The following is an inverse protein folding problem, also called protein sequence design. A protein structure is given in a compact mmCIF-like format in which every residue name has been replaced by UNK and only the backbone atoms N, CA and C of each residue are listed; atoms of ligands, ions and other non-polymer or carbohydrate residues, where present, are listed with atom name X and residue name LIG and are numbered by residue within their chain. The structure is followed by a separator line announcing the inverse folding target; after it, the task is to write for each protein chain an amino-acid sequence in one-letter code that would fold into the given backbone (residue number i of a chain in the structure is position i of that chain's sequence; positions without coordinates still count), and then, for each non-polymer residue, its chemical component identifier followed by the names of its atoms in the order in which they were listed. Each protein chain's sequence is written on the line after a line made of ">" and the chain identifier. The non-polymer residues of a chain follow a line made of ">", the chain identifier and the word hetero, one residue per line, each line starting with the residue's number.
data_IF_151953726628
#
_entry.id   IF_151953726628
#
_cell.length_a   1.000
_cell.length_b   1.000
_cell.length_c   1.000
_cell.angle_alpha   90.00
_cell.angle_beta   90.00
_cell.angle_gamma   90.00
#
_symmetry.space_group_name_H-M   'P 1'
#
loop_
_entity.id
_entity.type
_entity.pdbx_description
1 polymer ?
#
# COMPACT_ATOMS: atom_id res chain seq x y z
N UNK A 1 55.18 25.84 -49.98
CA UNK A 1 54.19 25.43 -49.38
C UNK A 1 53.63 24.13 -50.34
N UNK A 2 54.20 22.89 -50.32
CA UNK A 2 53.60 22.08 -50.77
C UNK A 2 52.58 21.98 -50.75
N UNK A 3 51.32 21.57 -52.03
CA UNK A 3 50.10 21.82 -51.96
C UNK A 3 49.44 20.44 -51.27
N UNK A 4 50.39 19.38 -51.09
CA UNK A 4 49.77 17.91 -49.96
C UNK A 4 49.80 18.37 -48.76
N UNK A 5 50.61 19.08 -48.60
CA UNK A 5 51.11 19.47 -46.56
C UNK A 5 50.02 20.52 -46.47
N UNK A 6 49.06 21.28 -47.58
CA UNK A 6 48.25 21.71 -47.20
C UNK A 6 46.78 21.09 -46.99
N UNK A 7 46.71 19.91 -47.69
CA UNK A 7 45.66 19.00 -47.68
C UNK A 7 45.75 18.19 -46.66
N UNK A 8 46.73 17.82 -45.94
CA UNK A 8 46.77 16.94 -44.78
C UNK A 8 46.68 17.39 -43.63
N UNK A 9 47.11 19.34 -43.58
CA UNK A 9 46.44 20.27 -42.44
C UNK A 9 45.04 20.48 -42.63
N UNK A 10 44.39 20.81 -43.54
CA UNK A 10 43.04 20.59 -43.75
C UNK A 10 41.98 19.84 -42.97
N UNK A 11 42.60 18.26 -43.16
CA UNK A 11 42.30 17.12 -43.09
C UNK A 11 42.06 17.07 -41.44
N UNK A 12 43.52 17.13 -41.32
CA UNK A 12 43.66 17.30 -39.42
C UNK A 12 42.73 18.31 -38.79
N UNK A 13 42.62 19.03 -39.23
CA UNK A 13 41.79 19.84 -38.82
C UNK A 13 40.16 19.46 -38.96
N UNK A 14 39.41 18.92 -40.21
CA UNK A 14 38.26 18.29 -40.02
C UNK A 14 37.96 17.38 -39.23
N UNK A 15 39.13 16.88 -39.32
CA UNK A 15 39.40 15.54 -37.87
C UNK A 15 39.19 16.20 -36.44
N UNK A 16 39.72 17.09 -36.43
CA UNK A 16 39.54 17.70 -34.74
C UNK A 16 38.90 18.70 -34.53
N UNK A 17 37.67 18.89 -35.68
CA UNK A 17 36.18 19.43 -35.74
C UNK A 17 35.09 18.62 -35.57
N UNK A 18 35.09 17.60 -36.00
CA UNK A 18 34.00 16.19 -36.08
C UNK A 18 34.49 15.82 -34.41
N UNK A 19 35.54 15.40 -34.07
CA UNK A 19 35.80 14.80 -32.64
C UNK A 19 35.43 15.60 -31.61
N UNK A 20 35.38 17.48 -32.00
CA UNK A 20 34.56 18.15 -30.51
C UNK A 20 33.71 18.05 -30.90
N UNK A 21 32.67 18.04 -32.11
CA UNK A 21 31.17 18.42 -32.10
C UNK A 21 30.72 17.05 -31.52
N UNK A 22 31.14 15.70 -32.07
CA UNK A 22 31.05 14.55 -31.24
C UNK A 22 30.77 14.74 -29.69
N UNK A 23 31.87 15.20 -28.80
CA UNK A 23 32.27 15.13 -28.16
C UNK A 23 31.32 16.15 -27.50
N UNK A 24 31.15 17.46 -27.55
CA UNK A 24 29.84 18.27 -26.88
C UNK A 24 28.58 17.28 -27.38
N UNK A 25 28.40 16.94 -28.27
CA UNK A 25 26.89 16.07 -28.20
C UNK A 25 26.80 14.91 -27.07
N UNK A 26 28.48 14.10 -27.28
CA UNK A 26 28.14 13.08 -25.80
C UNK A 26 28.27 13.82 -24.60
N UNK A 27 28.80 15.29 -24.42
CA UNK A 27 28.70 15.68 -22.75
C UNK A 27 27.04 16.12 -22.91
N UNK A 28 26.08 16.85 -24.13
CA UNK A 28 24.97 16.55 -24.16
C UNK A 28 24.14 16.04 -24.13
N UNK A 29 23.98 14.90 -24.44
CA UNK A 29 23.89 13.74 -23.99
C UNK A 29 23.81 13.08 -22.46
N UNK A 30 25.08 12.93 -22.26
CA UNK A 30 25.22 12.43 -20.68
C UNK A 30 24.61 13.43 -19.88
N UNK A 31 24.50 15.21 -19.71
CA UNK A 31 23.82 15.91 -19.18
C UNK A 31 22.18 16.00 -19.30
N UNK A 32 21.39 15.37 -20.41
CA UNK A 32 20.17 15.34 -20.49
C UNK A 32 19.61 14.23 -19.62
N UNK A 33 20.40 12.87 -19.58
CA UNK A 33 20.35 11.39 -18.58
C UNK A 33 20.77 11.63 -17.57
N UNK A 34 21.57 12.64 -16.80
CA UNK A 34 21.76 13.29 -15.79
C UNK A 34 20.74 13.88 -15.16
N UNK A 35 20.30 14.91 -15.96
CA UNK A 35 19.06 15.19 -15.57
C UNK A 35 17.47 14.63 -15.69
N UNK A 36 17.66 13.89 -16.10
CA UNK A 36 16.27 12.67 -16.47
C UNK A 36 16.54 11.93 -14.58
N UNK A 37 17.84 11.26 -14.41
CA UNK A 37 17.67 10.53 -13.63
C UNK A 37 17.83 11.45 -12.03
N UNK A 38 18.48 12.52 -11.93
CA UNK A 38 17.79 13.69 -11.01
C UNK A 38 16.61 13.84 -10.96
N UNK A 39 15.85 14.31 -11.67
CA UNK A 39 14.35 14.22 -11.59
C UNK A 39 13.62 13.26 -11.45
N UNK A 40 13.90 11.76 -11.92
CA UNK A 40 12.88 10.67 -11.61
C UNK A 40 13.43 10.56 -9.69
N UNK A 41 14.40 10.49 -9.43
CA UNK A 41 15.00 10.48 -7.53
C UNK A 41 14.17 11.49 -7.03
N UNK A 42 14.60 12.96 -7.44
CA UNK A 42 13.71 13.81 -6.53
C UNK A 42 12.02 13.46 -6.83
N UNK A 43 11.35 13.23 -7.80
CA UNK A 43 10.17 12.60 -7.69
C UNK A 43 9.78 11.81 -7.24
N UNK A 44 10.82 10.00 -6.68
CA UNK A 44 10.77 9.11 -5.75
C UNK A 44 10.53 10.10 -4.72
N UNK A 45 11.55 10.50 -4.28
CA UNK A 45 11.86 11.33 -2.92
C UNK A 45 10.22 11.85 -2.61
N UNK A 46 10.16 12.69 -3.36
CA UNK A 46 8.82 13.57 -3.22
C UNK A 46 7.55 12.49 -3.13
N UNK A 47 7.34 11.62 -3.96
CA UNK A 47 6.37 10.82 -4.12
C UNK A 47 5.92 9.94 -2.36
N UNK A 48 7.49 9.70 -2.28
CA UNK A 48 8.11 9.14 -0.92
C UNK A 48 7.38 9.73 0.53
N UNK A 49 7.76 11.22 0.46
CA UNK A 49 7.96 12.01 1.34
C UNK A 49 6.63 12.35 1.88
N UNK A 50 5.87 12.85 0.63
CA UNK A 50 4.20 13.41 0.72
C UNK A 50 2.99 12.65 1.31
N UNK A 51 3.22 11.50 1.10
CA UNK A 51 1.95 10.23 1.43
C UNK A 51 2.64 9.05 2.23
N UNK A 52 3.92 10.35 3.03
CA UNK A 52 4.11 9.19 4.59
C UNK A 52 3.48 9.31 5.91
N UNK A 53 2.31 8.65 5.56
CA UNK A 53 2.03 8.61 7.33
C UNK A 53 2.98 8.61 8.47
N UNK A 54 3.63 9.21 9.08
CA UNK A 54 4.71 8.45 9.80
C UNK A 54 3.63 7.81 11.33
N UNK A 55 4.25 6.93 11.77
CA UNK A 55 3.55 6.49 12.59
C UNK A 55 3.65 7.66 14.33
N UNK A 56 4.21 8.74 14.36
CA UNK A 56 4.07 10.00 15.13
C UNK A 56 2.38 10.64 14.98
N UNK A 57 2.80 10.76 13.37
CA UNK A 57 1.38 11.60 13.41
C UNK A 57 -0.30 10.39 13.41
N UNK A 58 0.03 9.34 14.22
CA UNK A 58 -0.71 8.24 14.37
C UNK A 58 -1.47 8.18 15.72
N UNK A 59 -2.53 7.39 16.05
CA UNK A 59 -2.64 7.10 17.81
C UNK A 59 -2.47 5.80 17.54
N UNK A 60 -2.61 5.79 18.97
CA UNK A 60 -2.06 3.98 19.28
C UNK A 60 -3.10 3.11 18.58
N UNK A 61 -3.08 1.99 17.68
CA UNK A 61 -4.41 1.29 17.42
C UNK A 61 -5.34 0.66 18.69
N UNK A 62 -5.23 0.84 20.05
CA UNK A 62 -5.84 0.77 20.67
C UNK A 62 -6.91 1.89 21.40
N UNK A 63 -6.29 3.24 20.80
CA UNK A 63 -6.85 4.35 20.98
C UNK A 63 -7.57 4.72 19.84
N UNK A 64 -7.69 4.52 18.71
CA UNK A 64 -7.84 4.79 17.08
C UNK A 64 -9.57 4.60 17.03
N UNK A 65 -9.98 5.92 16.66
CA UNK A 65 -11.50 5.64 15.60
C UNK A 65 -12.02 4.52 15.45
N UNK A 66 -11.28 3.34 14.76
CA UNK A 66 -11.86 1.95 15.25
C UNK A 66 -12.24 1.57 16.34
N UNK A 67 -11.80 1.60 17.33
CA UNK A 67 -11.44 1.33 18.76
C UNK A 67 -12.69 2.02 19.23
N UNK A 68 -13.20 3.09 19.18
CA UNK A 68 -13.97 4.05 19.95
C UNK A 68 -15.29 3.36 19.12
N UNK A 69 -15.43 3.37 17.69
CA UNK A 69 -16.32 2.21 16.89
C UNK A 69 -16.50 1.07 17.30
N UNK A 70 -15.33 -0.04 17.72
CA UNK A 70 -15.67 -1.21 18.17
C UNK A 70 -16.22 -1.16 19.42
N UNK A 71 -15.76 -0.56 20.50
CA UNK A 71 -16.65 -0.36 21.48
C UNK A 71 -18.05 0.09 22.12
N UNK A 72 -18.29 1.46 21.25
CA UNK A 72 -19.13 2.08 21.86
C UNK A 72 -20.23 2.36 20.72
N UNK A 73 -19.72 1.63 19.63
CA UNK A 73 -20.46 1.97 18.06
C UNK A 73 -22.05 1.45 18.42
N UNK A 74 -22.92 2.20 17.32
CA UNK A 74 -24.03 0.84 17.42
C UNK A 74 -24.05 0.18 15.99
N UNK A 75 -25.20 -1.26 15.94
CA UNK A 75 -25.05 -1.85 14.61
C UNK A 75 -25.26 -1.14 13.27
N UNK A 76 -25.60 0.00 13.47
CA UNK A 76 -25.95 0.83 12.06
C UNK A 76 -24.44 1.69 11.88
N UNK A 77 -24.02 1.82 13.03
CA UNK A 77 -22.34 2.30 12.42
C UNK A 77 -21.54 1.42 12.08
N UNK A 78 -21.51 0.16 12.62
CA UNK A 78 -20.90 -0.92 12.23
C UNK A 78 -21.38 -1.76 10.81
N UNK A 79 -22.73 -1.40 10.35
CA UNK A 79 -23.14 -1.99 8.73
C UNK A 79 -22.46 -0.87 8.02
N UNK A 80 -22.34 0.20 8.57
CA UNK A 80 -22.10 1.62 7.22
C UNK A 80 -20.26 1.43 7.28
N UNK A 81 -20.12 1.16 8.59
CA UNK A 81 -18.50 0.50 8.43
C UNK A 81 -17.75 -0.70 7.73
N UNK A 82 -18.51 -1.65 7.86
CA UNK A 82 -18.04 -3.21 7.78
C UNK A 82 -18.67 -3.91 7.04
N UNK A 83 -20.01 -3.14 6.55
CA UNK A 83 -21.11 -4.25 5.92
C UNK A 83 -21.61 -5.30 6.80
N UNK A 84 -21.19 -5.06 8.10
CA UNK A 84 -21.83 -6.27 8.92
C UNK A 84 -22.57 -5.85 10.29
N UNK A 85 -23.32 -6.20 10.65
CA UNK A 85 -23.88 -5.81 12.31
C UNK A 85 -22.51 -6.19 13.11
N UNK A 86 -22.51 -5.89 14.70
CA UNK A 86 -21.86 -6.31 15.72
C UNK A 86 -21.98 -7.38 15.95
N UNK A 87 -23.40 -8.64 15.96
CA UNK A 87 -23.31 -9.98 16.44
C UNK A 87 -22.66 -10.12 14.82
N UNK A 88 -23.13 -10.23 13.61
CA UNK A 88 -22.76 -10.85 12.31
C UNK A 88 -21.04 -10.30 12.78
N UNK A 89 -19.93 -9.64 12.72
CA UNK A 89 -18.55 -9.56 12.91
C UNK A 89 -18.27 -10.18 14.16
N UNK A 90 -19.06 -10.32 15.61
CA UNK A 90 -18.66 -11.21 16.53
C UNK A 90 -18.53 -12.64 15.86
N UNK A 91 -19.34 -13.47 15.24
CA UNK A 91 -19.55 -14.81 14.80
C UNK A 91 -18.10 -14.88 14.06
N UNK A 92 -18.08 -14.01 13.09
CA UNK A 92 -16.59 -13.82 12.29
C UNK A 92 -15.54 -14.10 12.68
N UNK A 93 -15.58 -12.91 13.85
CA UNK A 93 -14.50 -12.84 14.24
C UNK A 93 -13.65 -13.72 15.67
N UNK A 94 -14.87 -14.64 16.11
CA UNK A 94 -14.42 -15.70 16.97
C UNK A 94 -14.30 -17.05 16.24
N UNK A 95 -14.95 -17.29 14.41
CA UNK A 95 -13.90 -18.39 13.61
C UNK A 95 -12.45 -17.66 13.29
N UNK A 96 -12.42 -16.46 12.85
CA UNK A 96 -11.22 -15.70 12.24
C UNK A 96 -10.12 -16.47 13.54
N UNK A 97 -10.48 -15.96 14.42
CA UNK A 97 -9.45 -16.02 15.40
C UNK A 97 -8.69 -17.68 15.89
N UNK A 98 -9.97 -18.61 15.60
CA UNK A 98 -9.06 -19.78 15.30
C UNK A 98 -7.74 -19.92 14.02
N UNK A 99 -8.08 -19.39 13.31
CA UNK A 99 -6.63 -19.28 11.49
C UNK A 99 -5.83 -18.41 12.14
N UNK A 100 -6.04 -16.84 12.41
CA UNK A 100 -5.19 -16.05 12.66
C UNK A 100 -4.30 -15.62 14.28
N UNK A 101 -3.11 -16.37 14.14
CA UNK A 101 -2.69 -16.25 14.80
C UNK A 101 -1.48 -15.03 14.85
N UNK A 102 -1.49 -14.22 16.38
CA UNK A 102 -0.96 -13.08 16.65
C UNK A 102 0.00 -13.67 17.64
N UNK A 103 1.45 -12.92 17.25
CA UNK A 103 2.42 -13.28 18.08
C UNK A 103 2.13 -12.66 19.63
N UNK A 104 2.56 -13.16 20.89
CA UNK A 104 2.36 -12.89 22.02
C UNK A 104 3.42 -11.87 22.31
N UNK A 105 2.89 -11.03 23.11
CA UNK A 105 4.11 -9.21 23.31
C UNK A 105 5.38 -10.45 24.42
N UNK A 106 5.62 -11.66 24.35
CA UNK A 106 6.88 -12.15 25.19
C UNK A 106 7.92 -12.34 23.82
N UNK A 107 7.03 -12.42 22.52
CA UNK A 107 8.08 -13.14 21.52
C UNK A 107 9.49 -11.82 21.17
N UNK A 108 10.62 -12.68 20.86
CA UNK A 108 11.87 -11.98 20.78
C UNK A 108 11.43 -11.41 19.60
N UNK A 109 11.83 -9.71 19.65
CA UNK A 109 11.62 -8.64 18.92
C UNK A 109 10.71 -7.85 19.06
N UNK A 110 10.48 -6.59 18.01
CA UNK A 110 9.16 -5.90 18.16
C UNK A 110 7.97 -6.40 18.39
N UNK A 111 6.90 -5.89 19.52
CA UNK A 111 5.88 -6.32 19.82
C UNK A 111 5.18 -5.92 18.49
N UNK A 112 4.31 -6.82 18.24
CA UNK A 112 3.27 -6.52 17.12
C UNK A 112 2.37 -5.41 17.59
N UNK A 113 2.23 -4.58 16.46
CA UNK A 113 1.00 -3.27 16.79
C UNK A 113 -0.22 -3.48 16.86
N UNK A 114 -0.65 -4.36 16.17
CA UNK A 114 -2.39 -4.54 16.49
C UNK A 114 -2.11 -6.03 17.54
N UNK A 115 -2.74 -5.85 18.46
CA UNK A 115 -2.93 -7.16 19.89
C UNK A 115 -3.96 -8.10 19.60
N UNK A 116 -4.81 -7.14 19.15
CA UNK A 116 -6.61 -8.02 18.92
C UNK A 116 -6.76 -8.57 17.48
N UNK A 117 -7.62 -9.55 17.57
CA UNK A 117 -7.97 -9.90 15.92
C UNK A 117 -8.83 -9.16 15.27
N UNK A 118 -10.11 -8.14 16.27
CA UNK A 118 -10.58 -6.87 15.94
C UNK A 118 -9.67 -5.87 15.25
N UNK A 119 -8.68 -5.69 15.70
CA UNK A 119 -8.04 -4.56 15.30
C UNK A 119 -7.26 -4.96 13.77
N UNK A 120 -7.29 -6.08 13.46
CA UNK A 120 -7.11 -7.09 12.13
C UNK A 120 -7.83 -7.12 11.46
N UNK A 121 -9.07 -7.67 11.53
CA UNK A 121 -10.17 -8.47 10.52
C UNK A 121 -10.99 -6.55 10.31
N UNK A 122 -11.22 -5.92 11.62
CA UNK A 122 -11.58 -4.49 10.85
C UNK A 122 -10.78 -3.69 9.80
N UNK A 123 -9.75 -3.43 9.70
CA UNK A 123 -9.25 -3.10 8.15
C UNK A 123 -9.38 -3.36 7.19
N UNK A 124 -9.44 -4.96 7.30
CA UNK A 124 -9.99 -5.67 5.58
C UNK A 124 -11.46 -5.82 5.12
N UNK A 125 -12.39 -5.52 6.43
CA UNK A 125 -13.69 -5.51 6.03
C UNK A 125 -14.19 -3.92 5.69
N UNK A 126 -13.42 -2.94 6.33
CA UNK A 126 -13.41 -1.16 5.78
C UNK A 126 -12.88 -1.46 4.35
N UNK A 127 -11.83 -2.26 4.11
CA UNK A 127 -10.96 -2.03 2.78
C UNK A 127 -12.06 -2.44 1.93
N UNK A 128 -13.11 -3.79 2.21
CA UNK A 128 -14.18 -3.84 1.00
C UNK A 128 -15.35 -3.59 1.02
N UNK A 129 -15.85 -2.55 2.26
CA UNK A 129 -17.03 -2.03 1.80
C UNK A 129 -17.28 -0.58 1.01
N UNK A 130 -15.76 -0.02 1.37
CA UNK A 130 -15.81 1.06 0.17
C UNK A 130 -14.18 1.42 -0.36
N UNK A 131 -14.15 2.27 -1.37
CA UNK A 131 -13.08 2.55 -1.56
C UNK A 131 -11.85 3.62 -0.76
N UNK A 132 -11.53 3.04 0.73
CA UNK A 132 -11.14 3.98 1.53
C UNK A 132 -9.97 4.03 1.04
N UNK A 133 -9.26 5.18 1.10
CA UNK A 133 -7.87 5.44 0.91
C UNK A 133 -6.93 4.49 2.23
N UNK A 134 -5.30 3.89 1.76
CA UNK A 134 -5.17 3.70 2.42
C UNK A 134 -4.84 4.77 3.46
N UNK A 135 -4.00 6.13 2.96
CA UNK A 135 -3.79 6.79 4.34
C UNK A 135 -5.25 7.28 5.43
N UNK A 136 -6.51 7.25 4.78
CA UNK A 136 -7.66 6.79 5.82
C UNK A 136 -7.71 5.79 6.78
N UNK A 137 -7.35 4.62 6.02
CA UNK A 137 -7.52 3.47 6.66
C UNK A 137 -6.09 3.52 7.99
N UNK A 138 -4.77 4.20 7.64
CA UNK A 138 -3.61 4.17 8.07
C UNK A 138 -4.47 4.96 9.49
N UNK A 139 -4.94 6.68 9.82
CA UNK A 139 -5.25 7.14 10.26
C UNK A 139 -6.28 6.31 11.32
N UNK A 140 -7.46 5.78 10.89
CA UNK A 140 -8.67 5.03 11.83
C UNK A 140 -8.14 3.76 12.45
N UNK A 141 -7.13 3.29 11.80
CA UNK A 141 -6.65 1.91 12.85
C UNK A 141 -5.18 2.33 13.24
N UNK A 142 -4.48 3.61 13.05
CA UNK A 142 -3.63 4.03 13.90
C UNK A 142 -1.91 3.02 13.72
N UNK A 143 -2.09 2.91 12.50
CA UNK A 143 -1.16 1.44 11.91
C UNK A 143 -0.65 2.54 10.39
N UNK A 144 0.65 2.65 10.48
CA UNK A 144 1.34 3.10 8.97
C UNK A 144 1.37 2.18 8.27
N UNK A 145 1.46 3.06 6.79
CA UNK A 145 1.03 1.80 4.89
C UNK A 145 1.61 0.53 5.43
N UNK A 146 3.11 0.78 5.74
CA UNK A 146 3.53 -0.85 5.32
C UNK A 146 3.29 -1.79 6.14
N UNK A 147 2.48 -1.54 7.61
CA UNK A 147 1.71 -2.27 8.87
C UNK A 147 0.71 -2.65 7.87
N UNK A 148 0.02 -1.96 7.83
CA UNK A 148 -1.33 -1.93 7.26
C UNK A 148 -1.56 -3.08 6.14
N UNK A 149 -0.47 -2.68 4.83
CA UNK A 149 -0.37 -3.71 3.75
C UNK A 149 0.18 -5.30 4.00
N UNK A 150 0.75 -5.01 5.01
CA UNK A 150 1.07 -6.65 5.13
C UNK A 150 0.26 -6.95 6.61
N UNK A 151 -0.42 -6.48 7.34
CA UNK A 151 -1.76 -7.05 7.79
C UNK A 151 -2.74 -6.81 6.80
N UNK A 152 -3.50 -6.18 5.97
CA UNK A 152 -4.09 -6.83 5.03
C UNK A 152 -4.26 -7.99 4.09
N UNK A 153 -2.96 -8.06 3.61
CA UNK A 153 -2.58 -9.60 3.12
C UNK A 153 -2.27 -10.83 3.68
N UNK A 154 -1.87 -10.56 5.51
CA UNK A 154 -2.25 -11.53 5.89
C UNK A 154 -3.64 -12.19 6.73
N UNK A 155 -4.32 -10.72 6.66
CA UNK A 155 -5.80 -11.21 7.49
C UNK A 155 -6.67 -11.60 5.95
N UNK A 156 -6.42 -11.32 4.63
CA UNK A 156 -6.97 -12.06 3.78
C UNK A 156 -7.05 -13.21 3.27
N UNK A 157 -5.86 -13.78 3.50
CA UNK A 157 -5.07 -14.97 3.05
C UNK A 157 -5.94 -16.11 4.10
N UNK A 158 -6.23 -15.12 6.05
CA UNK A 158 -6.63 -15.89 6.52
C UNK A 158 -8.64 -16.11 6.76
N UNK A 159 -8.36 -14.77 6.05
CA UNK A 159 -10.46 -15.00 6.16
C UNK A 159 -10.87 -15.84 4.87
N UNK A 160 -10.18 -16.00 3.69
CA UNK A 160 -10.58 -16.81 2.77
C UNK A 160 -10.57 -18.30 3.80
N UNK A 161 -9.46 -18.87 4.80
CA UNK A 161 -9.46 -20.00 5.01
C UNK A 161 -10.44 -20.10 6.19
N UNK A 162 -10.60 -18.62 6.92
CA UNK A 162 -11.86 -18.39 7.63
C UNK A 162 -13.90 -19.00 6.95
N UNK A 163 -13.29 -18.49 5.86
CA UNK A 163 -14.83 -18.61 5.25
C UNK A 163 -14.83 -20.09 4.80
N UNK A 164 -13.97 -20.38 4.43
CA UNK A 164 -14.06 -22.14 3.87
C UNK A 164 -15.29 -23.11 4.45
N UNK A 165 -15.77 -23.26 3.82
CA UNK A 165 -17.15 -24.37 4.87
C UNK A 165 -18.21 -23.34 5.37
N UNK A 166 -17.76 -22.17 5.72
CA UNK A 166 -18.69 -21.46 6.91
C UNK A 166 -20.21 -21.41 6.48
N UNK A 167 -21.36 -21.95 6.75
CA UNK A 167 -22.63 -21.60 6.52
C UNK A 167 -23.20 -20.37 5.93
N UNK A 168 -22.99 -19.22 6.72
CA UNK A 168 -23.33 -17.75 6.87
C UNK A 168 -22.75 -17.01 5.73
N UNK A 169 -21.54 -17.67 5.49
CA UNK A 169 -21.09 -16.83 4.04
C UNK A 169 -21.34 -17.67 2.70
N UNK A 170 -21.98 -18.73 2.29
CA UNK A 170 -22.08 -18.67 1.35
C UNK A 170 -23.00 -18.57 0.40
N UNK A 171 -22.57 -18.38 -0.87
CA UNK A 171 -23.49 -17.50 -1.50
C UNK A 171 -24.64 -18.51 -2.26
N UNK A 172 -25.89 -17.89 -1.67
CA UNK A 172 -26.95 -18.70 -2.23
C UNK A 172 -27.91 -17.74 -3.19
N UNK A 173 -27.95 -18.31 -4.41
CA UNK A 173 -28.66 -17.37 -5.12
C UNK A 173 -30.35 -17.72 -4.70
N UNK A 174 -31.25 -16.99 -4.83
CA UNK A 174 -32.55 -16.69 -4.92
C UNK A 174 -33.16 -18.32 -5.87
N UNK A 175 -33.92 -18.95 -5.72
CA UNK A 175 -34.69 -19.72 -6.70
C UNK A 175 -35.56 -18.91 -7.43
N UNK A 176 -35.89 -18.82 -8.66
CA UNK A 176 -37.08 -18.01 -9.68
C UNK A 176 -38.24 -17.98 -8.97
N UNK A 177 -38.46 -18.99 -7.96
CA UNK A 177 -40.10 -18.68 -7.21
C UNK A 177 -39.98 -17.46 -6.21
N UNK A 178 -38.56 -17.32 -5.45
CA UNK A 178 -38.17 -16.05 -4.59
C UNK A 178 -37.99 -14.90 -5.05
N UNK A 179 -37.44 -15.22 -6.51
CA UNK A 179 -36.94 -13.32 -7.59
C UNK A 179 -38.26 -12.31 -7.56
N UNK A 180 -39.67 -13.01 -8.00
CA UNK A 180 -41.07 -12.77 -8.79
C UNK A 180 -41.63 -12.30 -7.40
N UNK A 181 -41.49 -12.23 -6.17
CA UNK A 181 -42.15 -11.09 -5.07
C UNK A 181 -41.48 -9.99 -4.82
#
# INVERSE_FOLDING_TARGET
>A
MDPEDVEDEMDAFLWVSEAYVKHEEDVCEARTELFEMLLQDEWGIAMHSQHYITVQCLDSPSDSAWMQLYERGNDLNFLNTTSLTRAALSQLLRRFSQFYRIAPASSRGRPPKLRYHHQVLGPILCFYVGSTENSTLCMVFGVPSSTLSRTLRRAEKTLAKTLEGYVPARIAWPSTARQVE
#
